data_IF_686629513190
#
_entry.id   IF_686629513190
#
_cell.length_a   1.000
_cell.length_b   1.000
_cell.length_c   1.000
_cell.angle_alpha   90.00
_cell.angle_beta   90.00
_cell.angle_gamma   90.00
#
_symmetry.space_group_name_H-M   'P 1'
#
loop_
_entity.id
_entity.type
_entity.pdbx_description
1 polymer ?
#
# COMPACT_ATOMS: atom_id res chain seq x y z
N UNK A 1 18.89 47.26 18.30
CA UNK A 1 18.22 48.54 19.23
C UNK A 1 16.27 48.07 18.82
N UNK A 2 15.68 47.69 19.54
CA UNK A 2 15.81 48.04 20.86
C UNK A 2 14.41 47.14 21.30
N UNK A 3 14.12 45.95 22.16
CA UNK A 3 13.43 45.30 22.37
C UNK A 3 12.12 46.56 23.93
N UNK A 4 10.98 46.05 23.35
CA UNK A 4 10.28 46.30 24.30
C UNK A 4 9.06 45.01 24.71
N UNK A 5 9.20 44.40 25.65
CA UNK A 5 8.54 43.34 26.18
C UNK A 5 7.55 44.16 27.13
N UNK A 6 6.69 43.48 27.84
CA UNK A 6 5.64 42.73 28.87
C UNK A 6 4.25 44.04 29.31
N UNK A 7 3.52 43.67 30.40
CA UNK A 7 2.71 42.78 30.11
C UNK A 7 0.93 42.93 31.10
N UNK A 8 0.61 41.81 31.17
CA UNK A 8 -0.27 41.94 32.44
C UNK A 8 -1.94 41.38 32.42
N UNK A 9 -1.78 40.67 32.83
CA UNK A 9 -3.28 40.28 34.44
C UNK A 9 -4.74 39.46 33.78
N UNK A 10 -5.07 38.56 33.44
CA UNK A 10 -6.06 38.17 35.10
C UNK A 10 -7.33 38.08 34.19
N UNK A 11 -8.03 36.46 34.80
CA UNK A 11 -9.22 36.38 35.41
C UNK A 11 -10.19 36.20 34.59
N UNK A 12 -11.02 35.12 34.22
CA UNK A 12 -12.01 33.80 34.63
C UNK A 12 -13.03 34.52 34.97
N UNK A 13 -13.70 33.19 34.09
CA UNK A 13 -15.47 32.84 34.34
C UNK A 13 -15.70 31.68 33.48
N UNK A 14 -15.72 30.72 34.21
CA UNK A 14 -16.13 29.46 34.20
C UNK A 14 -18.07 29.51 33.02
N UNK A 15 -18.24 28.69 31.85
CA UNK A 15 -19.20 28.57 31.04
C UNK A 15 -18.77 26.94 30.50
N UNK A 16 -19.73 25.71 31.20
CA UNK A 16 -20.12 25.18 30.47
C UNK A 16 -20.56 24.42 29.27
N UNK A 17 -19.81 24.08 28.06
CA UNK A 17 -20.75 23.90 27.16
C UNK A 17 -19.95 23.43 26.20
N UNK A 18 -20.38 21.73 25.82
CA UNK A 18 -20.01 21.12 24.42
C UNK A 18 -19.03 20.70 24.07
N UNK A 19 -18.22 19.23 24.68
CA UNK A 19 -17.10 19.23 24.43
C UNK A 19 -17.42 18.48 22.89
N UNK A 20 -16.85 19.24 21.84
CA UNK A 20 -16.92 18.38 20.29
C UNK A 20 -15.37 17.77 20.76
N UNK A 21 -15.60 16.76 20.16
CA UNK A 21 -14.18 15.92 20.02
C UNK A 21 -13.70 16.52 18.12
N UNK A 22 -12.85 17.27 18.50
CA UNK A 22 -11.80 17.36 17.31
C UNK A 22 -10.84 16.63 17.44
N UNK A 23 -10.81 15.34 16.38
CA UNK A 23 -10.20 14.35 16.36
C UNK A 23 -8.72 14.94 15.51
N UNK A 24 -7.61 15.58 16.18
CA UNK A 24 -6.53 15.77 15.42
C UNK A 24 -5.63 14.63 15.22
N UNK A 25 -6.09 13.99 13.78
CA UNK A 25 -5.18 13.32 13.50
C UNK A 25 -3.81 13.42 13.91
N UNK A 26 -2.60 12.68 14.46
CA UNK A 26 -1.52 12.87 14.52
C UNK A 26 -1.06 12.16 13.92
N UNK A 27 -0.49 12.53 13.07
CA UNK A 27 0.41 12.06 11.93
C UNK A 27 1.74 11.67 12.72
N UNK A 28 1.96 10.42 12.47
CA UNK A 28 2.91 9.53 12.94
C UNK A 28 3.64 9.48 11.98
N UNK A 29 4.96 10.60 11.58
CA UNK A 29 6.02 10.13 10.62
C UNK A 29 6.80 8.73 11.46
N UNK A 30 6.79 7.53 10.82
CA UNK A 30 8.15 7.00 10.81
C UNK A 30 8.68 7.12 10.02
N UNK A 31 10.01 7.69 9.46
CA UNK A 31 11.06 7.82 8.85
C UNK A 31 10.52 7.95 7.11
N UNK A 32 9.96 8.90 7.38
CA UNK A 32 8.87 9.20 6.00
C UNK A 32 8.45 9.05 4.92
N UNK A 33 7.69 7.75 5.36
CA UNK A 33 7.02 6.98 4.83
C UNK A 33 5.13 7.25 4.89
N UNK A 34 4.80 7.74 3.62
CA UNK A 34 3.53 8.41 3.85
C UNK A 34 2.24 7.14 3.43
N UNK A 35 1.90 6.98 4.52
CA UNK A 35 0.87 5.60 4.98
C UNK A 35 -0.27 5.74 3.89
N UNK A 36 -0.67 5.48 2.78
CA UNK A 36 -1.45 6.29 1.59
C UNK A 36 -2.34 4.50 1.60
N UNK A 37 -3.29 4.21 2.60
CA UNK A 37 -4.22 3.73 2.06
C UNK A 37 -5.91 3.76 2.65
N UNK A 38 -6.41 3.34 2.20
CA UNK A 38 -8.05 2.90 2.29
C UNK A 38 -8.55 1.98 3.44
N UNK A 39 -9.27 2.89 4.41
CA UNK A 39 -9.80 2.03 5.69
C UNK A 39 -10.54 1.01 5.01
N UNK A 40 -10.60 -0.84 5.83
CA UNK A 40 -11.15 -1.64 5.16
C UNK A 40 -11.54 -2.28 6.46
N UNK A 41 -12.71 -2.04 7.00
CA UNK A 41 -13.42 -2.80 8.04
C UNK A 41 -14.16 -4.40 7.89
N UNK A 42 -13.84 -4.98 8.64
CA UNK A 42 -15.16 -6.61 8.66
C UNK A 42 -14.93 -7.37 9.23
N UNK A 43 -15.90 -8.07 9.84
CA UNK A 43 -16.47 -9.12 10.95
C UNK A 43 -15.33 -10.25 11.10
N UNK A 44 -14.26 -10.44 12.05
CA UNK A 44 -13.58 -11.26 12.44
C UNK A 44 -14.29 -12.52 12.49
N UNK A 45 -13.13 -13.96 12.98
CA UNK A 45 -13.73 -14.76 13.18
C UNK A 45 -14.71 -15.11 14.54
N UNK A 46 -14.93 -14.25 15.47
CA UNK A 46 -15.52 -14.31 17.01
C UNK A 46 -16.39 -13.02 16.63
N UNK A 47 -16.79 -12.37 15.25
CA UNK A 47 -17.88 -11.35 15.22
C UNK A 47 -17.16 -10.07 15.75
N UNK A 48 -16.01 -10.12 15.66
CA UNK A 48 -15.23 -8.80 16.48
C UNK A 48 -14.96 -8.03 15.01
N UNK A 49 -15.41 -6.31 14.90
CA UNK A 49 -15.12 -5.71 13.96
C UNK A 49 -13.40 -5.39 13.98
N UNK A 50 -12.73 -5.97 12.61
CA UNK A 50 -11.30 -5.69 12.22
C UNK A 50 -11.42 -4.70 11.41
N UNK A 51 -10.28 -3.83 11.85
CA UNK A 51 -9.52 -3.13 11.02
C UNK A 51 -8.89 -3.07 9.79
N UNK A 52 -8.50 -3.17 8.68
CA UNK A 52 -7.50 -2.80 8.33
C UNK A 52 -7.30 -1.62 7.10
N UNK A 53 -6.04 -1.72 6.52
CA UNK A 53 -5.86 -0.95 4.98
C UNK A 53 -6.07 -1.67 3.50
N UNK A 54 -6.31 -1.20 2.94
CA UNK A 54 -6.31 -1.50 1.45
C UNK A 54 -5.82 -0.69 0.94
N UNK A 55 -4.29 -1.46 0.17
CA UNK A 55 -3.29 -0.48 -0.45
C UNK A 55 -3.81 -1.04 -2.20
N UNK A 56 -4.50 0.03 -2.78
CA UNK A 56 -5.15 -0.80 -4.08
C UNK A 56 -3.70 -0.12 -5.04
N UNK A 57 -4.10 -1.36 -5.91
CA UNK A 57 -3.00 -0.97 -7.15
C UNK A 57 -3.15 0.77 -7.78
N UNK A 58 -2.39 1.19 -8.91
CA UNK A 58 -2.73 1.95 -9.65
C UNK A 58 -3.50 1.26 -10.96
N UNK A 59 -3.70 1.68 -11.27
CA UNK A 59 -5.29 0.73 -12.49
C UNK A 59 -5.89 -0.49 -11.74
N UNK A 60 -6.50 -1.40 -13.29
CA UNK A 60 -7.32 -2.15 -13.14
C UNK A 60 -6.00 -3.46 -11.97
N UNK A 61 -7.01 -3.80 -10.82
CA UNK A 61 -5.91 -5.02 -10.62
C UNK A 61 -5.94 -6.21 -11.16
N UNK A 62 -4.93 -6.82 -11.02
CA UNK A 62 -4.55 -8.03 -12.04
C UNK A 62 -4.79 -9.49 -10.89
N UNK A 63 -5.30 -8.84 -9.32
CA UNK A 63 -5.51 -10.09 -8.46
C UNK A 63 -5.35 -9.22 -6.91
N UNK A 64 -6.18 -9.88 -5.92
CA UNK A 64 -5.88 -9.38 -4.79
C UNK A 64 -5.04 -10.21 -3.63
N UNK A 65 -4.31 -9.58 -2.82
CA UNK A 65 -3.45 -10.30 -1.92
C UNK A 65 -4.16 -9.83 -0.78
N UNK A 66 -3.39 -11.05 0.53
CA UNK A 66 -3.93 -10.06 2.17
C UNK A 66 -2.59 -10.87 2.75
N UNK A 67 -2.15 -9.68 3.52
CA UNK A 67 -0.85 -9.84 3.89
C UNK A 67 -1.06 -9.37 5.77
N UNK A 68 -0.52 -11.33 6.20
CA UNK A 68 -0.71 -12.02 7.41
C UNK A 68 0.67 -11.06 8.17
N UNK A 69 0.47 -9.91 9.20
CA UNK A 69 2.02 -9.63 10.22
C UNK A 69 2.04 -10.66 11.31
N UNK A 70 3.09 -10.47 11.83
CA UNK A 70 4.04 -10.83 12.66
C UNK A 70 3.61 -11.06 13.96
N UNK A 71 3.33 -11.60 15.29
CA UNK A 71 2.25 -11.89 16.17
C UNK A 71 2.79 -10.07 17.20
N UNK A 72 3.60 -10.00 17.21
CA UNK A 72 4.17 -8.46 18.09
C UNK A 72 3.69 -7.37 17.22
N UNK A 73 3.80 -7.47 16.07
CA UNK A 73 3.59 -6.18 14.88
C UNK A 73 2.17 -6.15 14.60
N UNK A 74 1.96 -5.21 13.77
CA UNK A 74 0.07 -4.69 13.30
C UNK A 74 0.94 -4.27 11.76
N UNK A 75 -0.30 -4.31 10.82
CA UNK A 75 -0.42 -3.54 9.91
C UNK A 75 0.11 -2.73 9.17
N UNK A 76 0.29 -1.85 10.24
CA UNK A 76 1.50 -0.71 9.52
C UNK A 76 3.06 -1.16 9.98
N UNK A 77 3.30 -2.08 10.06
CA UNK A 77 4.71 -2.17 10.21
C UNK A 77 5.24 -2.50 9.04
N UNK A 78 7.00 -2.21 9.40
CA UNK A 78 7.48 -1.59 7.79
C UNK A 78 8.00 -3.06 6.91
N UNK A 79 7.67 -4.47 7.89
CA UNK A 79 7.29 -5.59 6.22
C UNK A 79 6.60 -5.23 5.59
N UNK A 80 5.13 -5.23 6.42
CA UNK A 80 3.38 -4.81 5.89
C UNK A 80 3.62 -3.95 5.02
N UNK A 81 4.08 -2.90 4.91
CA UNK A 81 3.81 -1.36 4.32
C UNK A 81 4.77 -1.84 3.19
N UNK A 82 6.06 -2.04 3.29
CA UNK A 82 6.85 -2.05 2.09
C UNK A 82 6.49 -3.27 1.21
N UNK A 83 6.04 -4.50 1.63
CA UNK A 83 5.15 -5.70 0.87
C UNK A 83 3.98 -5.33 0.03
N UNK A 84 3.38 -4.82 0.96
CA UNK A 84 1.79 -3.98 0.31
C UNK A 84 2.19 -2.95 -0.79
N UNK A 85 2.46 -2.02 -0.53
CA UNK A 85 3.30 -1.28 -1.33
C UNK A 85 3.91 -1.97 -2.97
N UNK A 86 5.00 -2.90 -2.42
CA UNK A 86 5.06 -3.55 -3.75
C UNK A 86 4.71 -3.74 -4.74
N UNK A 87 3.73 -5.03 -4.16
CA UNK A 87 1.97 -5.42 -4.30
C UNK A 87 1.41 -4.77 -5.32
N UNK A 88 1.07 -4.00 -4.76
CA UNK A 88 0.56 -2.50 -5.15
C UNK A 88 1.06 -2.12 -6.80
N UNK A 89 2.36 -1.83 -6.39
CA UNK A 89 2.89 -1.39 -7.87
C UNK A 89 3.20 -2.25 -9.10
N UNK A 90 3.15 -3.74 -8.69
CA UNK A 90 2.95 -4.72 -9.38
C UNK A 90 1.30 -4.94 -9.82
N UNK A 91 0.77 -4.13 -9.47
CA UNK A 91 -0.81 -4.56 -9.87
C UNK A 91 -1.48 -5.28 -9.09
N UNK A 92 -1.44 -5.64 -7.94
CA UNK A 92 -2.06 -6.52 -7.03
C UNK A 92 -2.47 -5.38 -5.51
N UNK A 93 -3.58 -6.04 -5.30
CA UNK A 93 -4.41 -5.27 -4.49
C UNK A 93 -4.03 -5.74 -2.99
N UNK A 94 -3.56 -5.09 -2.18
CA UNK A 94 -3.21 -5.71 -0.94
C UNK A 94 -4.13 -5.26 0.68
N UNK A 95 -4.94 -6.36 1.19
CA UNK A 95 -5.52 -6.17 2.54
C UNK A 95 -4.31 -6.31 3.58
N UNK A 96 -3.90 -5.56 4.17
CA UNK A 96 -3.13 -5.82 5.78
C UNK A 96 -4.22 -5.27 6.99
N UNK A 97 -4.42 -6.19 7.99
CA UNK A 97 -5.00 -5.97 9.10
C UNK A 97 -4.43 -6.20 10.10
N UNK A 98 -4.82 -5.80 11.12
CA UNK A 98 -4.57 -6.08 12.56
C UNK A 98 -5.53 -7.95 13.26
N UNK A 99 -5.07 -8.86 13.39
CA UNK A 99 -5.64 -9.38 13.78
C UNK A 99 -6.34 -9.34 15.30
N UNK A 100 -7.15 -9.73 15.77
CA UNK A 100 -8.07 -9.80 17.27
C UNK A 100 -6.57 -9.91 18.28
N UNK A 101 -6.69 -8.72 18.65
CA UNK A 101 -5.67 -9.49 20.07
C UNK A 101 -3.96 -8.68 19.78
N UNK A 102 -3.35 -8.26 18.73
CA UNK A 102 -2.69 -8.29 18.30
C UNK A 102 -2.18 -6.87 17.97
N UNK A 103 -2.83 -6.20 17.62
CA UNK A 103 -2.76 -4.90 17.00
C UNK A 103 -2.01 -3.32 17.60
N UNK A 104 -1.61 -2.73 16.92
CA UNK A 104 -1.33 -1.38 17.91
C UNK A 104 -2.54 -0.36 18.04
N UNK A 105 -3.49 -1.04 18.86
CA UNK A 105 -4.64 -0.45 18.90
C UNK A 105 -5.67 -1.23 19.83
N UNK A 106 -5.45 -2.77 19.81
CA UNK A 106 -6.42 -3.88 20.07
C UNK A 106 -6.77 -3.16 21.71
N UNK A 107 -7.80 -3.21 22.14
CA UNK A 107 -8.66 -3.23 23.04
C UNK A 107 -7.63 -3.82 24.42
N UNK A 108 -7.41 -3.01 25.53
CA UNK A 108 -7.08 -4.08 27.00
C UNK A 108 -7.56 -4.73 26.93
N UNK A 109 -6.92 -6.02 26.97
CA UNK A 109 -7.93 -7.50 26.93
C UNK A 109 -7.98 -8.50 26.07
N UNK A 110 -8.15 -7.61 25.06
CA UNK A 110 -8.16 -8.76 23.94
C UNK A 110 -7.03 -9.93 24.19
N UNK A 111 -7.36 -11.32 24.06
CA UNK A 111 -6.69 -12.57 23.94
C UNK A 111 -5.95 -12.79 22.44
N UNK A 112 -4.70 -13.26 22.83
CA UNK A 112 -3.83 -13.95 21.70
C UNK A 112 -4.44 -15.08 21.28
N UNK A 113 -4.71 -15.51 20.06
CA UNK A 113 -5.15 -16.68 19.78
C UNK A 113 -5.08 -17.33 18.68
N UNK A 114 -3.82 -18.21 18.42
CA UNK A 114 -3.84 -18.77 16.88
C UNK A 114 -4.41 -19.18 15.90
N UNK A 115 -5.51 -19.31 16.21
CA UNK A 115 -6.86 -20.47 15.78
C UNK A 115 -7.44 -19.24 15.41
N UNK A 116 -7.77 -18.36 16.00
CA UNK A 116 -8.49 -17.14 15.70
C UNK A 116 -7.85 -16.39 14.84
N UNK A 117 -6.48 -15.89 14.51
CA UNK A 117 -5.82 -15.60 13.48
C UNK A 117 -6.01 -16.57 12.26
N UNK A 118 -6.16 -17.57 12.37
CA UNK A 118 -6.57 -18.54 10.94
C UNK A 118 -7.82 -17.94 10.57
N UNK A 119 -9.06 -17.88 11.58
CA UNK A 119 -10.11 -17.54 11.58
C UNK A 119 -10.51 -16.10 10.78
N UNK A 120 -10.22 -15.29 11.41
CA UNK A 120 -9.93 -14.09 10.71
C UNK A 120 -9.22 -13.48 9.27
N UNK A 121 -8.23 -14.33 9.12
CA UNK A 121 -7.73 -14.61 7.38
C UNK A 121 -8.77 -15.31 6.49
N UNK A 122 -9.70 -16.14 6.95
CA UNK A 122 -11.05 -16.70 6.01
C UNK A 122 -11.50 -16.02 6.15
N UNK A 123 -11.76 -14.82 7.06
CA UNK A 123 -13.23 -13.76 7.25
C UNK A 123 -12.69 -12.52 6.55
N UNK A 124 -11.60 -12.05 6.77
CA UNK A 124 -10.60 -11.03 5.98
C UNK A 124 -11.26 -11.74 4.17
N UNK A 125 -10.36 -13.24 4.27
CA UNK A 125 -10.84 -13.43 1.91
C UNK A 125 -12.42 -13.57 1.94
N UNK A 126 -13.21 -13.70 2.73
CA UNK A 126 -14.66 -13.80 2.60
C UNK A 126 -15.17 -12.27 2.60
N UNK A 127 -14.57 -11.52 3.50
CA UNK A 127 -15.41 -10.05 3.34
C UNK A 127 -14.50 -9.34 1.96
N UNK A 128 -13.20 -9.64 1.41
CA UNK A 128 -13.18 -9.06 0.36
C UNK A 128 -13.59 -9.69 -0.64
N UNK A 129 -13.94 -10.74 -0.47
CA UNK A 129 -14.91 -11.43 -2.15
C UNK A 129 -16.03 -10.67 -2.32
N UNK A 130 -16.84 -10.58 -0.64
CA UNK A 130 -18.63 -10.18 -0.77
C UNK A 130 -18.04 -8.65 -1.54
N UNK A 131 -17.22 -7.82 -1.38
CA UNK A 131 -16.51 -6.34 -2.08
C UNK A 131 -16.56 -6.30 -3.38
N UNK A 132 -16.29 -7.80 -4.03
CA UNK A 132 -15.71 -7.70 -5.29
C UNK A 132 -14.08 -8.09 -5.13
N UNK A 133 -13.40 -7.96 -4.52
CA UNK A 133 -11.71 -8.08 -4.27
C UNK A 133 -11.39 -9.59 -3.69
N UNK A 134 -11.93 -10.58 -4.54
CA UNK A 134 -11.38 -12.07 -4.07
C UNK A 134 -9.95 -12.26 -4.20
N UNK A 135 -9.23 -12.60 -2.84
CA UNK A 135 -8.04 -12.49 -2.84
C UNK A 135 -7.47 -14.37 -3.33
N UNK A 136 -6.18 -13.79 -4.11
CA UNK A 136 -5.46 -14.88 -4.60
C UNK A 136 -4.22 -15.25 -4.62
N UNK A 137 -4.01 -14.32 -3.59
CA UNK A 137 -2.48 -13.98 -2.53
C UNK A 137 -2.57 -14.30 -1.60
N UNK A 138 -1.77 -14.83 -0.56
CA UNK A 138 -1.58 -14.36 0.35
C UNK A 138 0.01 -14.64 1.09
N UNK A 139 0.16 -13.55 2.16
CA UNK A 139 1.44 -13.06 1.95
C UNK A 139 1.55 -12.89 3.92
N UNK A 140 2.36 -14.07 4.42
CA UNK A 140 2.36 -13.81 5.88
C UNK A 140 4.05 -13.56 6.41
N UNK A 141 3.80 -12.89 7.37
CA UNK A 141 5.47 -13.06 8.05
C UNK A 141 5.24 -13.59 9.28
N UNK A 142 6.70 -13.88 9.68
CA UNK A 142 6.71 -15.05 10.95
C UNK A 142 5.12 -15.56 11.38
N UNK A 143 4.91 -15.85 12.35
CA UNK A 143 3.42 -16.42 12.76
C UNK A 143 2.15 -16.14 11.46
N UNK A 144 2.15 -14.94 11.43
CA UNK A 144 1.07 -14.74 10.14
C UNK A 144 1.06 -15.31 9.09
N UNK A 145 2.71 -15.79 8.44
CA UNK A 145 3.44 -16.59 7.61
C UNK A 145 3.00 -18.25 7.95
N UNK A 146 3.00 -18.27 8.84
CA UNK A 146 2.35 -20.04 9.59
C UNK A 146 1.21 -20.05 9.42
N UNK A 147 -0.10 -18.77 10.01
CA UNK A 147 -1.32 -18.76 9.74
C UNK A 147 -1.74 -19.02 8.04
N UNK A 148 -1.05 -18.06 7.35
CA UNK A 148 -1.49 -17.71 6.20
C UNK A 148 -1.36 -19.54 5.45
N UNK A 149 -0.23 -20.30 5.79
CA UNK A 149 0.12 -21.40 4.90
C UNK A 149 -0.98 -22.09 5.51
N UNK A 150 -1.57 -22.10 7.04
CA UNK A 150 -3.05 -23.08 7.56
C UNK A 150 -4.34 -22.68 6.53
N UNK A 151 -4.25 -21.31 6.86
CA UNK A 151 -5.62 -21.19 6.34
C UNK A 151 -6.06 -20.80 4.77
N UNK A 152 -4.71 -20.97 4.41
CA UNK A 152 -4.55 -21.66 2.25
C UNK A 152 -5.19 -22.41 1.79
N UNK A 153 -4.98 -23.79 2.85
CA UNK A 153 -5.56 -24.73 2.77
C UNK A 153 -7.14 -25.06 2.24
N UNK A 154 -7.98 -24.38 3.54
CA UNK A 154 -9.42 -23.83 2.95
C UNK A 154 -10.12 -22.80 2.62
N UNK A 155 -8.72 -22.30 1.64
CA UNK A 155 -9.24 -20.44 1.06
C UNK A 155 -9.11 -21.65 -0.70
N UNK A 156 -10.07 -21.99 -1.50
CA UNK A 156 -9.78 -22.37 -2.88
C UNK A 156 -9.74 -21.55 -3.61
N UNK A 157 -10.28 -20.35 -3.33
CA UNK A 157 -9.57 -18.47 -4.30
C UNK A 157 -8.18 -18.62 -4.12
N UNK A 158 -7.22 -19.09 -3.48
CA UNK A 158 -5.88 -18.76 -3.19
C UNK A 158 -4.70 -19.48 -3.96
N UNK A 159 -4.57 -18.91 -5.39
CA UNK A 159 -3.40 -19.70 -5.91
C UNK A 159 -2.34 -19.96 -5.45
N UNK A 160 -1.64 -18.93 -4.58
CA UNK A 160 -0.17 -18.48 -4.49
C UNK A 160 -0.45 -18.70 -3.02
N UNK A 161 1.05 -19.01 -2.00
CA UNK A 161 1.51 -18.20 -0.84
C UNK A 161 2.73 -18.00 -0.61
N UNK A 162 3.16 -16.87 -0.01
CA UNK A 162 4.72 -16.96 0.42
C UNK A 162 4.60 -16.51 1.70
N UNK A 163 5.63 -17.16 2.25
CA UNK A 163 5.93 -16.87 4.23
C UNK A 163 7.74 -16.69 3.90
N UNK A 164 7.46 -15.59 5.14
CA UNK A 164 8.47 -14.61 5.49
C UNK A 164 9.12 -14.87 6.75
N UNK A 165 10.13 -15.79 7.19
CA UNK A 165 10.44 -15.67 8.10
C UNK A 165 9.65 -16.94 9.26
N UNK A 166 8.67 -17.81 8.49
CA UNK A 166 7.67 -18.33 9.09
C UNK A 166 8.18 -19.88 9.76
N UNK A 167 7.86 -20.05 10.92
CA UNK A 167 7.99 -21.30 12.13
C UNK A 167 7.18 -22.36 11.13
N UNK A 168 7.74 -23.42 11.14
CA UNK A 168 7.45 -24.93 10.87
C UNK A 168 7.14 -25.25 11.66
N UNK A 169 7.09 -25.11 13.12
CA UNK A 169 6.46 -25.43 14.73
C UNK A 169 6.06 -24.21 15.42
N UNK A 170 5.28 -24.26 15.70
CA UNK A 170 4.87 -23.22 16.86
C UNK A 170 5.25 -23.31 18.49
N UNK A 171 5.25 -24.62 19.10
CA UNK A 171 6.39 -24.72 20.11
C UNK A 171 7.12 -24.05 20.50
N UNK A 172 8.04 -23.25 19.59
CA UNK A 172 9.34 -22.32 19.80
C UNK A 172 8.99 -21.33 20.65
N UNK A 173 7.32 -20.88 19.92
CA UNK A 173 6.74 -19.25 20.72
C UNK A 173 6.37 -19.58 22.12
N UNK A 174 6.37 -21.51 22.46
CA UNK A 174 6.26 -21.43 24.02
C UNK A 174 7.61 -21.06 24.72
N UNK A 175 8.79 -20.86 24.42
CA UNK A 175 10.03 -20.57 25.08
C UNK A 175 9.59 -18.93 25.40
N UNK A 176 9.17 -18.23 24.07
CA UNK A 176 9.20 -16.86 24.50
C UNK A 176 8.68 -16.60 26.36
N UNK A 177 7.58 -17.53 26.26
CA UNK A 177 6.53 -17.31 27.77
C UNK A 177 7.50 -18.03 29.45
N UNK A 178 7.88 -17.52 30.63
CA UNK A 178 8.39 -18.23 31.48
C UNK A 178 7.50 -19.38 31.92
N UNK A 179 8.08 -20.55 32.79
CA UNK A 179 7.46 -21.20 32.88
C UNK A 179 6.41 -21.10 34.43
N UNK A 180 6.26 -19.66 35.09
CA UNK A 180 5.26 -19.62 35.61
C UNK A 180 3.95 -18.86 35.03
N UNK A 181 4.32 -18.48 33.78
CA UNK A 181 3.46 -17.46 32.37
C UNK A 181 2.77 -18.91 32.43
N UNK A 182 3.32 -19.89 31.37
CA UNK A 182 2.58 -21.20 31.12
C UNK A 182 2.19 -22.14 32.37
N UNK A 183 2.29 -22.21 33.45
CA UNK A 183 1.63 -22.91 34.70
C UNK A 183 0.37 -22.44 34.80
N UNK A 184 0.44 -20.94 34.86
CA UNK A 184 -0.66 -19.54 35.07
C UNK A 184 -1.57 -19.86 33.54
N UNK A 185 -1.27 -20.31 32.69
CA UNK A 185 -2.40 -20.45 31.66
C UNK A 185 -2.96 -21.64 31.97
N UNK A 186 -2.36 -22.30 31.92
CA UNK A 186 -2.53 -23.63 32.06
C UNK A 186 -3.95 -23.98 32.73
N UNK A 187 -3.29 -23.58 34.67
CA UNK A 187 -4.12 -23.68 35.72
C UNK A 187 -5.63 -22.91 35.66
N UNK A 188 -5.59 -21.51 35.09
CA UNK A 188 -6.06 -20.49 35.35
C UNK A 188 -7.01 -20.26 34.28
N UNK A 189 -6.38 -20.93 33.02
CA UNK A 189 -6.89 -20.64 31.65
C UNK A 189 -6.74 -19.39 30.55
N UNK A 190 -6.06 -18.48 31.33
CA UNK A 190 -5.20 -17.16 30.41
C UNK A 190 -4.74 -16.77 32.00
N UNK A 191 -3.69 -15.80 30.87
CA UNK A 191 -2.62 -14.98 31.91
C UNK A 191 -2.00 -13.91 31.28
N UNK A 192 -1.72 -12.45 31.88
CA UNK A 192 -1.45 -11.64 30.67
C UNK A 192 0.28 -11.74 31.21
N UNK A 193 0.77 -11.62 29.94
CA UNK A 193 2.14 -11.70 29.59
C UNK A 193 2.83 -10.60 29.32
N UNK A 194 4.34 -10.24 29.55
CA UNK A 194 4.77 -9.24 28.99
C UNK A 194 5.83 -9.78 27.67
N UNK A 195 5.45 -9.12 26.50
CA UNK A 195 5.89 -9.79 25.70
C UNK A 195 6.92 -8.44 24.66
N UNK A 196 8.40 -8.49 24.56
CA UNK A 196 8.91 -7.43 24.16
C UNK A 196 8.59 -5.73 24.17
N UNK A 197 8.59 -5.97 25.75
CA UNK A 197 7.45 -4.76 26.67
C UNK A 197 6.59 -4.25 26.50
N UNK A 198 5.37 -5.19 25.77
CA UNK A 198 3.78 -5.14 26.22
C UNK A 198 3.10 -6.26 26.61
N UNK A 199 2.55 -6.21 27.04
CA UNK A 199 1.39 -6.99 27.91
C UNK A 199 0.40 -7.34 26.97
N UNK A 200 0.40 -8.94 26.63
CA UNK A 200 -0.86 -9.58 26.02
C UNK A 200 -1.84 -10.47 26.90
N UNK A 201 -2.43 -10.48 26.77
CA UNK A 201 -3.71 -11.22 26.99
C UNK A 201 -3.73 -13.05 26.71
N UNK A 202 -2.99 -13.90 27.11
CA UNK A 202 -2.67 -15.17 26.25
C UNK A 202 -4.16 -16.30 27.29
N UNK A 203 -4.50 -16.78 26.20
CA UNK A 203 -5.26 -18.14 26.75
C UNK A 203 -4.78 -19.31 26.68
N UNK A 204 -5.80 -20.61 27.36
CA UNK A 204 -5.33 -21.66 27.18
C UNK A 204 -5.44 -22.33 25.43
N UNK A 205 -6.40 -21.80 25.08
CA UNK A 205 -6.52 -21.62 23.59
C UNK A 205 -5.60 -21.76 23.07
N UNK A 206 -5.09 -20.97 23.16
CA UNK A 206 -3.50 -20.83 22.72
C UNK A 206 -2.32 -21.57 22.37
N UNK A 207 -2.53 -22.08 23.61
CA UNK A 207 -1.27 -22.94 23.92
C UNK A 207 -1.28 -24.05 23.02
N UNK A 208 -3.34 -25.15 23.62
CA UNK A 208 -3.75 -25.74 22.84
C UNK A 208 -3.39 -25.51 21.24
N UNK A 209 -3.20 -24.61 20.51
CA UNK A 209 -3.56 -24.53 19.15
C UNK A 209 -2.05 -24.68 19.11
N UNK A 210 -1.48 -23.93 19.68
CA UNK A 210 0.19 -24.32 18.96
C UNK A 210 0.72 -25.77 19.55
N UNK A 211 0.39 -26.01 20.65
CA UNK A 211 0.26 -28.24 20.61
C UNK A 211 0.05 -28.73 19.90
N UNK A 212 -1.16 -28.58 18.78
CA UNK A 212 -1.89 -29.31 18.26
C UNK A 212 -1.93 -29.02 16.39
N UNK A 213 -1.49 -27.60 16.23
CA UNK A 213 -1.16 -27.14 14.73
C UNK A 213 0.03 -28.34 13.98
N UNK A 214 -0.29 -29.12 13.25
CA UNK A 214 0.95 -29.63 12.29
C UNK A 214 0.74 -28.82 10.97
N UNK A 215 2.35 -27.79 11.03
CA UNK A 215 2.38 -27.02 10.38
C UNK A 215 3.04 -27.62 8.85
N UNK A 216 3.49 -28.72 8.97
CA UNK A 216 4.11 -29.44 7.65
C UNK A 216 3.19 -30.44 7.21
N UNK A 217 2.06 -30.73 7.92
CA UNK A 217 0.74 -31.52 6.93
C UNK A 217 0.10 -30.41 6.31
N UNK A 218 -0.41 -29.43 7.13
CA UNK A 218 -1.13 -28.12 6.33
C UNK A 218 0.21 -27.73 4.78
N UNK A 219 0.99 -27.92 5.11
CA UNK A 219 2.03 -27.54 3.82
C UNK A 219 2.26 -28.02 3.15
N UNK A 220 2.30 -29.75 3.26
CA UNK A 220 1.79 -30.48 2.39
C UNK A 220 0.32 -30.91 1.82
N UNK A 221 -0.76 -30.57 2.17
CA UNK A 221 -2.00 -30.46 1.83
C UNK A 221 -2.11 -29.23 0.84
N UNK A 222 -1.24 -28.30 1.10
CA UNK A 222 -1.25 -26.44 0.13
C UNK A 222 -1.70 -27.22 -1.16
N UNK A 223 -0.88 -28.29 -2.00
CA UNK A 223 -0.92 -28.00 -2.74
C UNK A 223 -0.64 -26.94 -4.26
N UNK A 224 -0.24 -25.75 -4.09
CA UNK A 224 -0.23 -24.42 -4.66
C UNK A 224 1.16 -24.31 -4.58
N UNK A 225 1.72 -23.56 -5.48
CA UNK A 225 2.82 -22.17 -5.56
C UNK A 225 3.16 -22.07 -4.32
N UNK A 226 4.07 -22.19 -3.79
CA UNK A 226 4.74 -21.92 -2.65
C UNK A 226 6.28 -20.93 -2.55
N UNK A 227 6.51 -19.87 -1.92
CA UNK A 227 7.27 -19.15 -1.50
C UNK A 227 7.68 -19.19 -0.42
N UNK A 228 9.34 -19.26 -0.40
CA UNK A 228 9.22 -19.28 1.33
C UNK A 228 11.09 -18.53 1.49
N UNK A 229 10.87 -17.29 2.17
CA UNK A 229 12.06 -16.37 2.24
C UNK A 229 12.61 -16.66 3.53
N UNK A 230 13.32 -16.86 4.01
CA UNK A 230 14.11 -16.59 5.32
C UNK A 230 15.45 -16.38 5.42
N UNK A 231 15.66 -15.51 6.74
CA UNK A 231 17.32 -14.99 6.89
C UNK A 231 18.20 -16.75 7.28
N UNK A 232 19.31 -16.81 6.98
CA UNK A 232 20.05 -17.81 7.65
C UNK A 232 20.66 -16.75 8.86
N UNK A 233 20.42 -15.99 9.08
CA UNK A 233 20.99 -14.88 10.67
C UNK A 233 19.53 -14.95 11.04
N UNK A 234 18.62 -14.90 11.05
CA UNK A 234 17.26 -15.00 11.81
C UNK A 234 17.18 -15.68 13.43
N UNK A 235 17.30 -14.80 14.47
CA UNK A 235 17.55 -14.69 15.89
C UNK A 235 16.39 -15.17 16.58
N UNK A 236 15.44 -15.28 15.57
CA UNK A 236 14.08 -15.41 16.45
C UNK A 236 13.39 -16.72 15.55
N UNK A 237 13.59 -17.19 14.73
CA UNK A 237 13.27 -18.15 14.07
C UNK A 237 14.29 -18.68 12.68
N UNK A 238 14.71 -20.08 13.38
CA UNK A 238 16.09 -20.54 12.88
C UNK A 238 15.91 -20.81 11.51
N UNK A 239 16.84 -20.98 10.60
CA UNK A 239 16.72 -21.26 9.03
C UNK A 239 15.93 -22.63 8.75
N UNK A 240 16.20 -23.78 9.46
CA UNK A 240 15.46 -24.85 9.85
C UNK A 240 14.41 -24.28 9.52
N UNK A 241 13.62 -23.89 10.23
CA UNK A 241 11.63 -24.08 9.66
C UNK A 241 11.64 -23.99 8.31
N UNK A 242 12.40 -23.10 7.78
CA UNK A 242 12.78 -22.94 6.46
C UNK A 242 12.63 -24.10 5.71
N UNK A 243 13.68 -24.50 5.97
CA UNK A 243 13.87 -26.25 5.49
C UNK A 243 12.98 -27.40 5.43
N UNK A 244 12.11 -26.82 7.05
CA UNK A 244 11.05 -28.23 7.02
C UNK A 244 9.91 -28.00 6.24
N UNK A 245 9.05 -26.32 6.36
CA UNK A 245 8.55 -25.65 5.42
C UNK A 245 8.72 -26.30 3.66
N UNK A 246 9.91 -25.94 3.55
CA UNK A 246 10.08 -26.33 1.74
C UNK A 246 10.22 -27.76 1.67
N UNK A 247 10.37 -28.66 2.67
CA UNK A 247 10.78 -29.90 2.47
C UNK A 247 9.66 -30.66 2.34
N UNK A 248 8.27 -30.27 3.13
CA UNK A 248 6.82 -30.52 3.13
C UNK A 248 6.45 -30.28 1.99
N UNK A 249 6.33 -29.30 1.18
CA UNK A 249 5.86 -28.19 0.60
C UNK A 249 6.07 -29.12 -0.95
N UNK A 250 4.88 -29.67 -1.85
CA UNK A 250 5.27 -29.70 -3.11
C UNK A 250 5.10 -28.92 -4.15
N UNK A 251 6.02 -29.20 -5.25
CA UNK A 251 6.16 -28.46 -6.42
C UNK A 251 4.58 -27.81 -7.19
N UNK A 252 4.87 -26.73 -7.52
CA UNK A 252 5.83 -25.24 -7.83
C UNK A 252 5.80 -25.37 -6.41
N UNK A 253 7.35 -24.64 -5.55
CA UNK A 253 7.96 -24.18 -5.12
C UNK A 253 9.15 -23.37 -4.78
N UNK A 254 9.50 -22.43 -3.94
CA UNK A 254 11.04 -21.56 -4.66
C UNK A 254 11.00 -20.93 -2.90
N UNK A 255 12.40 -21.03 -2.96
CA UNK A 255 13.46 -20.13 -1.39
C UNK A 255 13.98 -19.43 -2.00
N UNK A 256 14.26 -18.13 -1.41
CA UNK A 256 14.92 -16.67 -1.20
C UNK A 256 15.11 -16.55 -0.14
N UNK A 257 16.93 -16.80 -0.27
CA UNK A 257 17.55 -16.51 1.22
C UNK A 257 17.34 -14.26 1.59
N UNK A 258 17.06 -14.66 2.74
CA UNK A 258 17.21 -12.48 2.80
C UNK A 258 18.81 -12.75 3.15
N UNK A 259 19.86 -13.43 3.26
CA UNK A 259 21.13 -13.13 3.47
C UNK A 259 21.36 -12.49 4.94
N UNK A 260 21.63 -11.17 5.40
CA UNK A 260 21.90 -11.29 6.93
C UNK A 260 20.52 -10.01 7.23
N UNK A 261 19.78 -10.23 6.76
CA UNK A 261 18.38 -9.50 6.91
C UNK A 261 18.14 -10.15 8.45
N UNK A 262 16.94 -9.09 9.69
CA UNK A 262 17.44 -9.46 11.28
C UNK A 262 15.51 -10.21 10.33
N UNK A 263 14.76 -10.89 11.86
CA UNK A 263 13.54 -11.24 11.51
C UNK A 263 12.63 -10.51 11.27
N UNK A 264 12.37 -9.27 11.65
CA UNK A 264 11.51 -8.36 11.63
C UNK A 264 11.64 -7.28 9.85
N UNK A 265 12.73 -7.40 9.30
CA UNK A 265 13.22 -6.41 8.17
C UNK A 265 12.94 -5.23 8.64
N UNK A 266 13.90 -4.59 9.49
CA UNK A 266 13.91 -3.81 10.18
C UNK A 266 14.84 -2.57 9.05
N UNK A 267 15.43 -3.07 8.44
CA UNK A 267 16.02 -2.49 7.89
C UNK A 267 15.39 -2.33 6.12
N UNK A 268 15.20 -1.34 5.46
CA UNK A 268 14.42 -0.66 4.58
C UNK A 268 14.78 -1.44 3.33
N UNK A 269 16.16 -1.85 3.32
CA UNK A 269 16.83 -2.31 2.43
C UNK A 269 16.32 -3.77 1.91
N UNK A 270 16.33 -4.86 3.02
CA UNK A 270 15.87 -5.99 3.17
C UNK A 270 14.06 -6.37 2.85
N UNK A 271 14.02 -5.25 3.88
CA UNK A 271 11.85 -4.82 3.93
C UNK A 271 12.00 -4.84 2.02
N UNK A 272 12.61 -4.09 1.41
CA UNK A 272 12.62 -3.43 -0.21
C UNK A 272 12.89 -5.01 -0.99
N UNK A 273 13.96 -5.63 -0.78
CA UNK A 273 14.34 -6.99 -1.44
C UNK A 273 13.23 -8.53 -0.92
N UNK A 274 12.69 -8.50 -0.02
CA UNK A 274 11.80 -9.37 0.38
C UNK A 274 10.51 -8.72 -0.78
N UNK A 275 10.21 -7.89 -0.53
CA UNK A 275 9.09 -6.95 -1.24
C UNK A 275 9.68 -7.16 -2.55
N UNK A 276 10.33 -6.98 -3.48
CA UNK A 276 10.80 -7.28 -4.90
C UNK A 276 10.81 -8.65 -5.35
N UNK A 277 11.45 -9.41 -4.42
CA UNK A 277 11.31 -10.93 -4.43
C UNK A 277 9.57 -11.49 -4.68
N UNK A 278 8.63 -10.92 -3.72
CA UNK A 278 7.28 -11.39 -3.69
C UNK A 278 6.19 -11.07 -4.46
N UNK A 279 6.87 -9.45 -5.34
CA UNK A 279 6.10 -9.39 -5.84
C UNK A 279 6.61 -10.01 -7.49
N UNK A 280 7.84 -10.18 -7.95
CA UNK A 280 8.34 -10.69 -8.89
C UNK A 280 8.04 -12.46 -8.92
N UNK A 281 7.98 -12.74 -8.38
CA UNK A 281 7.38 -14.14 -8.08
C UNK A 281 5.71 -14.46 -7.95
N UNK A 282 4.96 -13.49 -7.23
CA UNK A 282 3.64 -13.65 -7.21
C UNK A 282 3.21 -13.28 -9.08
N UNK A 283 3.76 -12.62 -10.26
CA UNK A 283 3.53 -12.90 -11.08
C UNK A 283 3.50 -13.55 -12.12
N UNK A 284 3.71 -14.63 -11.75
CA UNK A 284 4.11 -15.97 -12.50
C UNK A 284 2.73 -17.17 -12.37
N UNK A 285 1.87 -15.80 -11.11
CA UNK A 285 0.70 -17.25 -11.22
C UNK A 285 -0.48 -16.29 -10.67
N UNK A 286 -0.46 -15.37 -11.05
CA UNK A 286 -1.45 -14.20 -10.72
C UNK A 286 -1.53 -14.16 -12.92
N UNK A 287 -2.81 -13.61 -13.05
CA UNK A 287 -3.06 -13.11 -14.33
C UNK A 287 -2.06 -12.23 -14.91
N UNK A 288 -1.84 -12.29 -16.09
CA UNK A 288 -0.88 -10.86 -16.94
C UNK A 288 -1.81 -9.69 -16.33
N UNK A 289 -1.06 -8.83 -16.41
CA UNK A 289 -1.02 -7.36 -16.22
C UNK A 289 -2.01 -7.53 -17.73
N UNK A 290 -3.18 -7.27 -17.68
CA UNK A 290 -4.20 -7.78 -18.96
C UNK A 290 -3.28 -6.40 -20.10
N UNK A 291 -2.88 -7.02 -21.09
CA UNK A 291 -2.22 -5.72 -22.03
C UNK A 291 -3.47 -5.19 -22.44
N UNK A 292 -2.93 -4.10 -22.39
CA UNK A 292 -3.81 -2.76 -22.52
C UNK A 292 -5.02 -3.14 -23.73
N UNK A 293 -5.91 -4.15 -23.76
CA UNK A 293 -7.04 -4.46 -24.59
C UNK A 293 -7.69 -3.44 -25.93
N UNK A 294 -7.17 -2.04 -25.71
CA UNK A 294 -7.18 -0.95 -26.52
C UNK A 294 -6.12 -1.04 -27.27
N UNK A 295 -5.63 -2.04 -28.29
CA UNK A 295 -5.06 -2.06 -29.24
C UNK A 295 -6.53 -1.50 -30.47
N UNK A 296 -7.35 -0.51 -29.94
CA UNK A 296 -7.59 0.51 -30.94
C UNK A 296 -6.49 1.44 -31.36
N UNK A 297 -6.59 1.33 -32.54
CA UNK A 297 -5.86 2.07 -33.60
C UNK A 297 -5.50 3.06 -32.73
N UNK A 298 -4.27 3.90 -32.58
CA UNK A 298 -3.95 5.36 -31.91
C UNK A 298 -4.12 5.94 -32.31
N UNK A 299 -5.91 6.60 -31.96
CA UNK A 299 -6.60 7.73 -32.14
C UNK A 299 -5.73 8.96 -32.04
N UNK A 300 -5.40 9.98 -32.85
CA UNK A 300 -5.02 11.43 -32.02
C UNK A 300 -5.28 11.69 -31.22
N UNK A 301 -4.94 11.88 -30.11
CA UNK A 301 -5.39 12.21 -28.63
C UNK A 301 -5.05 11.71 -27.41
N UNK A 302 -5.57 12.87 -26.57
CA UNK A 302 -5.48 11.37 -25.29
C UNK A 302 -6.89 11.25 -24.83
N UNK A 303 -6.74 9.65 -24.59
CA UNK A 303 -8.02 9.53 -23.70
C UNK A 303 -8.24 9.06 -22.86
N UNK A 304 -9.34 8.85 -21.81
CA UNK A 304 -9.35 8.67 -20.80
C UNK A 304 -10.88 8.09 -19.94
N UNK A 305 -10.84 6.63 -19.58
CA UNK A 305 -11.25 5.58 -19.64
C UNK A 305 -11.39 5.54 -18.07
N UNK A 306 -12.67 4.92 -17.41
CA UNK A 306 -12.81 4.68 -16.08
C UNK A 306 -12.62 3.06 -15.85
N UNK A 307 -11.93 2.72 -14.91
CA UNK A 307 -11.21 1.54 -14.45
C UNK A 307 -12.28 0.69 -13.41
N UNK A 308 -13.17 1.26 -13.25
CA UNK A 308 -13.72 0.92 -12.44
C UNK A 308 -13.25 0.52 -10.93
N UNK A 309 -12.19 0.86 -10.88
CA UNK A 309 -11.60 0.29 -9.77
C UNK A 309 -11.78 1.61 -8.64
N UNK A 310 -13.06 1.79 -7.96
CA UNK A 310 -12.74 3.05 -7.09
C UNK A 310 -13.97 3.94 -7.98
N UNK A 311 -14.07 5.30 -7.45
CA UNK A 311 -15.33 6.52 -7.97
C UNK A 311 -14.94 7.03 -9.08
N UNK A 312 -13.49 7.26 -9.06
CA UNK A 312 -13.12 8.44 -10.03
C UNK A 312 -11.59 7.76 -10.56
N UNK A 313 -11.24 6.74 -10.53
CA UNK A 313 -9.86 6.39 -10.90
C UNK A 313 -9.97 5.68 -12.35
N UNK A 314 -9.18 6.62 -13.54
CA UNK A 314 -9.26 6.61 -14.62
C UNK A 314 -7.93 6.19 -15.02
N UNK A 315 -7.80 5.39 -16.40
CA UNK A 315 -6.50 5.36 -17.07
C UNK A 315 -6.81 5.95 -17.94
N UNK A 316 -5.45 7.25 -18.25
CA UNK A 316 -5.16 8.05 -18.80
C UNK A 316 -3.91 7.52 -20.20
N UNK A 317 -4.76 8.09 -21.57
CA UNK A 317 -3.34 7.13 -22.55
C UNK A 317 -3.43 7.97 -23.62
N UNK A 318 -2.11 8.01 -24.22
CA UNK A 318 -1.54 8.55 -25.39
C UNK A 318 -0.77 7.78 -26.31
N UNK A 319 -1.36 7.41 -27.52
CA UNK A 319 -0.17 6.30 -28.22
C UNK A 319 0.02 4.93 -27.14
N UNK A 320 1.62 4.85 -27.25
CA UNK A 320 2.02 3.97 -26.29
C UNK A 320 2.08 4.44 -24.55
N UNK A 321 1.93 5.48 -24.58
CA UNK A 321 1.91 6.10 -22.87
C UNK A 321 0.56 5.95 -22.21
N UNK A 322 0.47 5.61 -21.00
CA UNK A 322 -0.48 5.60 -20.35
C UNK A 322 -0.29 6.27 -18.86
N UNK A 323 -0.57 6.93 -17.99
CA UNK A 323 -0.78 7.08 -16.37
C UNK A 323 -2.48 6.87 -15.36
N UNK A 324 -2.43 7.34 -14.55
CA UNK A 324 -3.59 6.96 -14.02
C UNK A 324 -3.70 8.36 -13.19
N UNK A 325 -5.20 8.62 -13.50
CA UNK A 325 -5.64 9.86 -12.56
C UNK A 325 -6.97 9.61 -12.03
N UNK A 326 -6.86 10.29 -10.95
CA UNK A 326 -7.39 10.08 -9.43
C UNK A 326 -7.48 11.15 -8.61
N UNK A 327 -8.94 10.97 -8.03
CA UNK A 327 -9.18 12.39 -6.29
C UNK A 327 -8.17 11.38 -5.47
N UNK A 328 -8.08 12.27 -4.92
CA UNK A 328 -7.42 12.38 -3.12
C UNK A 328 -8.40 11.78 -2.65
N UNK A 329 -8.09 10.52 -1.61
CA UNK A 329 -8.74 9.48 -0.30
C UNK A 329 -10.09 11.28 0.46
N UNK A 330 -9.07 12.31 0.52
CA UNK A 330 -10.26 13.61 1.26
C UNK A 330 -11.67 13.48 0.22
N UNK A 331 -11.61 13.48 -0.95
CA UNK A 331 -13.05 13.23 -1.51
C UNK A 331 -13.40 12.35 -2.23
N UNK A 332 -13.04 11.18 -1.58
CA UNK A 332 -13.68 9.56 -1.73
C UNK A 332 -12.73 9.25 -3.31
N UNK A 333 -11.86 9.38 -3.40
CA UNK A 333 -10.93 8.96 -4.38
C UNK A 333 -10.00 8.01 -3.72
N UNK A 334 -9.22 7.24 -4.84
CA UNK A 334 -8.57 6.10 -4.26
C UNK A 334 -6.84 6.65 -3.99
N UNK A 335 -6.40 8.22 -4.11
CA UNK A 335 -5.28 9.12 -4.53
C UNK A 335 -4.43 8.05 -5.33
N UNK A 336 -4.58 6.55 -6.18
CA UNK A 336 -3.87 6.17 -7.18
C UNK A 336 -2.99 6.77 -8.16
N UNK A 337 -3.63 7.92 -8.31
CA UNK A 337 -2.81 8.82 -10.15
C UNK A 337 -3.22 10.54 -9.33
N UNK A 338 -2.50 10.90 -10.57
CA UNK A 338 -2.94 12.71 -10.33
C UNK A 338 -4.41 13.06 -10.68
N UNK A 339 -5.00 13.60 -9.66
CA UNK A 339 -5.86 14.43 -10.10
C UNK A 339 -6.05 15.16 -11.26
N UNK A 340 -7.19 15.80 -12.04
CA UNK A 340 -7.44 16.72 -13.41
C UNK A 340 -6.34 17.96 -12.93
N UNK A 341 -6.09 18.44 -12.05
CA UNK A 341 -5.82 19.77 -11.77
C UNK A 341 -4.29 19.39 -11.73
N UNK A 342 -3.70 18.53 -11.30
CA UNK A 342 -2.29 17.88 -11.10
C UNK A 342 -1.72 17.55 -12.65
N UNK A 343 -2.74 17.10 -13.18
CA UNK A 343 -1.95 16.87 -14.45
C UNK A 343 -2.38 18.37 -15.33
N UNK A 344 -2.68 18.98 -15.10
CA UNK A 344 -2.94 20.47 -16.26
C UNK A 344 -1.51 21.24 -15.43
N UNK A 345 -1.28 21.26 -14.40
CA UNK A 345 -0.26 21.61 -13.44
C UNK A 345 1.06 21.03 -13.97
N UNK A 346 0.83 19.89 -14.03
CA UNK A 346 2.22 19.02 -14.69
C UNK A 346 2.48 19.21 -16.21
N UNK A 347 1.29 19.41 -17.06
CA UNK A 347 1.38 19.91 -18.40
C UNK A 347 1.87 21.07 -18.23
N UNK A 348 1.82 22.13 -18.04
CA UNK A 348 2.63 23.37 -17.60
C UNK A 348 4.09 23.10 -17.22
N UNK A 349 4.36 22.56 -16.14
CA UNK A 349 5.49 22.01 -15.69
C UNK A 349 6.72 22.00 -16.61
N UNK A 350 6.09 20.87 -17.24
CA UNK A 350 6.78 19.69 -18.75
C UNK A 350 6.97 20.44 -19.16
N UNK A 351 5.97 21.36 -19.66
CA UNK A 351 6.06 22.56 -21.15
C UNK A 351 7.31 24.12 -20.69
N UNK A 352 6.83 24.34 -19.39
CA UNK A 352 8.37 24.79 -19.21
C UNK A 352 9.68 24.88 -18.77
N UNK A 353 9.64 23.42 -18.35
CA UNK A 353 11.57 22.68 -18.33
C UNK A 353 11.89 22.62 -19.79
N UNK A 354 10.87 21.91 -20.54
CA UNK A 354 10.85 22.10 -21.95
C UNK A 354 11.20 22.90 -22.76
N UNK A 355 10.39 24.27 -22.70
CA UNK A 355 10.93 25.73 -23.11
C UNK A 355 12.12 25.93 -22.79
N UNK A 356 12.30 26.24 -21.96
CA UNK A 356 13.78 26.85 -21.04
C UNK A 356 14.71 25.98 -21.60
N UNK A 357 14.85 24.56 -21.76
CA UNK A 357 16.06 23.56 -21.86
C UNK A 357 16.31 23.64 -23.37
N UNK A 358 15.20 23.68 -24.56
CA UNK A 358 15.34 24.40 -25.58
C UNK A 358 15.72 25.55 -26.30
N UNK A 359 15.74 26.63 -25.45
CA UNK A 359 16.14 27.68 -25.88
C UNK A 359 17.61 28.05 -24.75
N UNK A 360 17.55 27.57 -24.01
CA UNK A 360 19.46 27.29 -23.10
C UNK A 360 20.71 26.86 -24.52
N UNK A 361 19.83 25.13 -24.60
CA UNK A 361 20.57 24.43 -26.03
C UNK A 361 20.61 25.35 -27.22
N UNK A 362 20.04 25.92 -27.79
CA UNK A 362 20.15 26.60 -28.73
C UNK A 362 20.66 28.21 -28.79
N UNK A 363 21.00 28.65 -27.43
CA UNK A 363 22.04 30.06 -27.05
C UNK A 363 23.33 29.71 -26.77
N UNK A 364 23.67 28.10 -26.45
CA UNK A 364 24.56 27.45 -25.69
C UNK A 364 24.89 28.35 -24.11
N UNK A 365 23.77 28.12 -23.91
CA UNK A 365 23.87 28.84 -22.25
C UNK A 365 24.37 27.64 -21.46
N UNK A 366 25.46 27.68 -20.20
CA UNK A 366 25.19 26.74 -19.48
C UNK A 366 24.41 25.62 -18.15
N UNK A 367 23.22 25.87 -19.04
CA UNK A 367 22.44 24.82 -17.86
C UNK A 367 22.38 23.66 -17.98
N UNK A 368 22.90 23.17 -16.61
CA UNK A 368 22.80 21.83 -16.48
C UNK A 368 21.56 21.34 -16.82
N UNK A 369 20.50 21.71 -15.27
CA UNK A 369 19.31 21.08 -14.88
C UNK A 369 18.48 22.23 -14.63
N UNK A 370 17.26 22.16 -15.31
CA UNK A 370 16.56 23.11 -14.74
C UNK A 370 14.93 22.29 -14.28
N UNK A 371 14.46 22.98 -13.19
CA UNK A 371 13.52 22.07 -12.52
C UNK A 371 12.21 23.31 -12.01
N UNK A 372 10.82 22.85 -11.96
CA UNK A 372 9.89 23.95 -12.46
C UNK A 372 8.41 22.90 -11.18
N UNK A 373 8.38 23.70 -10.43
CA UNK A 373 7.22 23.17 -9.44
C UNK A 373 5.85 24.04 -9.72
N UNK A 374 5.02 23.61 -9.50
CA UNK A 374 3.31 24.00 -10.39
C UNK A 374 2.37 23.74 -9.04
N UNK A 375 2.08 24.99 -8.61
CA UNK A 375 1.02 24.73 -7.58
C UNK A 375 -0.49 25.74 -8.12
N UNK A 376 -1.35 25.12 -7.90
CA UNK A 376 -2.98 25.66 -8.47
C UNK A 376 -3.93 25.84 -7.20
N UNK A 377 -4.68 26.71 -7.52
CA UNK A 377 -5.43 27.12 -6.18
C UNK A 377 -6.54 27.92 -6.73
N UNK A 378 -7.63 27.42 -6.51
CA UNK A 378 -8.83 28.83 -6.87
C UNK A 378 -8.93 29.77 -5.75
N UNK A 379 -8.85 31.07 -5.93
CA UNK A 379 -8.67 32.05 -5.11
C UNK A 379 -10.14 33.09 -5.36
N UNK A 380 -11.08 33.14 -4.36
CA UNK A 380 -12.11 33.95 -3.83
C UNK A 380 -11.70 35.26 -4.58
N UNK A 381 -13.19 35.68 -5.23
CA UNK A 381 -12.96 37.33 -5.94
C UNK A 381 -12.26 37.44 -6.90
N UNK A 382 -11.47 36.82 -7.56
CA UNK A 382 -10.28 36.70 -8.99
C UNK A 382 -11.36 36.78 -10.02
N UNK A 383 -11.07 36.93 -10.97
CA UNK A 383 -10.78 36.59 -12.33
C UNK A 383 -9.81 36.82 -13.62
N UNK A 384 -9.20 35.32 -14.18
CA UNK A 384 -9.96 33.91 -14.02
C UNK A 384 -9.80 33.72 -12.02
N UNK A 385 -10.44 32.71 -12.01
CA UNK A 385 -10.71 32.23 -10.21
C UNK A 385 -9.47 31.24 -10.01
N UNK A 386 -8.57 30.63 -10.62
CA UNK A 386 -7.50 29.50 -11.11
C UNK A 386 -6.50 30.04 -11.12
N UNK A 387 -5.85 30.21 -10.04
CA UNK A 387 -4.06 30.68 -10.42
C UNK A 387 -3.12 29.24 -10.24
N UNK A 388 -2.29 29.25 -11.31
CA UNK A 388 -0.96 28.42 -11.28
C UNK A 388 -0.03 29.05 -10.96
N UNK A 389 0.78 28.81 -10.17
CA UNK A 389 2.21 29.58 -9.49
C UNK A 389 3.20 28.44 -9.85
N UNK A 390 3.95 29.06 -10.65
CA UNK A 390 5.33 28.28 -11.11
C UNK A 390 6.25 28.82 -10.11
N UNK A 391 7.29 27.99 -9.61
CA UNK A 391 8.36 27.99 -9.00
C UNK A 391 9.71 27.24 -9.54
N UNK A 392 10.87 28.33 -10.44
CA UNK A 392 11.57 27.79 -11.06
C UNK A 392 13.26 27.25 -10.37
N UNK A 393 13.77 26.39 -10.68
CA UNK A 393 15.06 26.21 -10.09
C UNK A 393 16.20 25.87 -11.53
N UNK A 394 17.00 26.77 -11.34
CA UNK A 394 18.41 26.86 -12.25
C UNK A 394 19.47 26.53 -11.79
N UNK A 395 20.31 25.25 -12.51
CA UNK A 395 21.10 24.71 -11.47
C UNK A 395 22.55 24.67 -13.25
N UNK A 396 23.33 25.14 -12.92
CA UNK A 396 25.06 25.19 -13.74
C UNK A 396 25.28 26.64 -13.48
N UNK A 397 26.55 27.06 -14.32
CA UNK A 397 27.50 27.99 -14.36
C UNK A 397 26.46 29.24 -15.46
N UNK A 398 25.53 29.58 -14.80
CA UNK A 398 24.93 30.64 -15.37
C UNK A 398 24.86 31.96 -14.89
N UNK A 399 25.11 33.06 -15.79
CA UNK A 399 25.30 34.36 -15.13
C UNK A 399 23.65 34.91 -14.52
N UNK A 400 23.83 36.45 -14.40
CA UNK A 400 22.20 36.87 -14.00
C UNK A 400 21.85 36.75 -15.43
N UNK A 401 22.24 37.35 -16.08
CA UNK A 401 21.17 38.13 -17.64
C UNK A 401 21.00 36.49 -18.26
N UNK A 402 21.67 35.64 -18.44
CA UNK A 402 21.75 34.59 -19.11
C UNK A 402 19.85 33.61 -17.76
N UNK A 403 20.18 33.95 -16.76
CA UNK A 403 19.07 33.74 -15.30
C UNK A 403 17.92 34.31 -15.91
N UNK A 404 18.16 35.66 -16.19
CA UNK A 404 16.82 36.38 -16.23
C UNK A 404 16.24 35.98 -17.82
N UNK A 405 16.85 35.75 -18.54
CA UNK A 405 16.97 35.80 -20.53
C UNK A 405 15.89 33.97 -20.01
N UNK A 406 16.43 33.49 -19.63
CA UNK A 406 15.37 32.12 -19.06
C UNK A 406 14.24 31.82 -18.72
N UNK A 407 13.96 32.74 -17.28
CA UNK A 407 12.94 33.05 -16.61
C UNK A 407 11.90 34.18 -17.88
N UNK A 408 12.28 34.89 -18.45
CA UNK A 408 11.38 35.74 -19.37
C UNK A 408 10.79 34.40 -20.74
N UNK A 409 11.51 33.58 -20.96
CA UNK A 409 11.22 32.43 -21.81
C UNK A 409 10.77 31.41 -21.41
N UNK A 410 10.57 30.92 -19.86
CA UNK A 410 9.55 30.84 -19.19
C UNK A 410 7.88 30.67 -19.57
N UNK A 411 7.54 32.24 -19.61
CA UNK A 411 6.53 32.79 -19.82
C UNK A 411 5.89 32.75 -21.15
N UNK A 412 6.56 31.85 -22.15
CA UNK A 412 6.24 31.98 -23.32
C UNK A 412 6.10 30.24 -24.32
N UNK A 413 5.91 29.66 -22.97
CA UNK A 413 5.66 28.14 -23.21
C UNK A 413 4.47 27.91 -23.49
N UNK A 414 3.74 27.22 -24.68
CA UNK A 414 2.41 26.88 -25.57
C UNK A 414 1.47 26.73 -24.42
N UNK A 415 2.05 25.89 -23.21
CA UNK A 415 0.80 25.41 -22.60
C UNK A 415 0.70 26.71 -21.45
N UNK A 416 1.34 27.42 -21.07
CA UNK A 416 1.47 29.01 -20.47
C UNK A 416 0.16 29.56 -21.09
N UNK A 417 0.71 29.86 -22.57
CA UNK A 417 0.06 30.96 -23.58
C UNK A 417 -1.73 29.95 -23.59
N UNK A 418 -1.44 29.08 -23.54
CA UNK A 418 -3.20 28.59 -23.71
C UNK A 418 -4.07 28.28 -22.66
N UNK A 419 -3.28 28.51 -21.29
CA UNK A 419 -3.75 28.95 -20.06
C UNK A 419 -4.36 30.50 -20.23
N UNK A 420 -3.55 31.54 -20.55
CA UNK A 420 -3.61 32.67 -20.01
C UNK A 420 -4.80 33.22 -21.32
N UNK A 421 -4.78 32.51 -22.28
CA UNK A 421 -6.02 33.21 -23.86
C UNK A 421 -7.50 32.28 -23.06
N UNK A 422 -7.05 31.18 -23.15
CA UNK A 422 -8.48 30.37 -22.74
C UNK A 422 -8.22 29.31 -24.02
N UNK A 423 -9.67 28.92 -24.04
CA UNK A 423 -9.31 27.54 -25.29
C UNK A 423 -11.05 27.53 -25.52
N UNK A 424 -11.23 27.46 -27.12
CA UNK A 424 -12.09 26.58 -27.24
C UNK A 424 -12.31 25.39 -26.93
N UNK A 425 -13.72 24.82 -26.07
CA UNK A 425 -13.33 23.53 -26.07
C UNK A 425 -14.98 23.29 -26.51
N UNK A 426 -15.01 22.17 -27.85
CA UNK A 426 -16.31 21.35 -28.50
C UNK A 426 -16.44 19.88 -27.94
N UNK A 427 -17.31 19.73 -27.99
CA UNK A 427 -17.88 18.33 -27.33
C UNK A 427 -18.96 17.38 -27.99
N UNK A 428 -18.72 16.44 -28.53
CA UNK A 428 -19.61 15.59 -29.39
C UNK A 428 -19.84 14.32 -28.31
N UNK A 429 -21.73 13.49 -28.47
CA UNK A 429 -21.31 12.52 -27.71
C UNK A 429 -21.34 11.52 -29.00
N UNK A 430 -20.91 10.31 -29.26
CA UNK A 430 -20.77 9.41 -29.90
C UNK A 430 -21.87 8.23 -29.06
N UNK A 431 -21.78 7.03 -29.68
CA UNK A 431 -23.04 6.38 -29.60
C UNK A 431 -21.69 5.04 -28.97
N UNK A 432 -21.21 4.06 -28.17
CA UNK A 432 -20.44 2.72 -28.06
C UNK A 432 -20.71 1.90 -29.31
N UNK A 433 -20.18 1.53 -29.92
CA UNK A 433 -19.82 0.94 -30.58
C UNK A 433 -20.35 -0.48 -30.55
N UNK A 434 -21.38 -0.96 -30.83
CA UNK A 434 -22.29 -2.17 -30.87
C UNK A 434 -21.68 -3.61 -30.51
N UNK A 435 -21.35 -4.10 -29.44
CA UNK A 435 -21.17 -5.49 -29.40
C UNK A 435 -21.53 -6.36 -30.67
N UNK A 436 -21.28 -6.73 -31.84
CA UNK A 436 -22.08 -7.06 -33.27
C UNK A 436 -22.42 -8.75 -32.09
N UNK A 437 -23.89 -8.95 -32.10
CA UNK A 437 -24.21 -10.33 -31.65
C UNK A 437 -23.11 -11.63 -32.21
N UNK A 438 -22.79 -12.19 -31.34
CA UNK A 438 -22.21 -13.84 -31.58
C UNK A 438 -22.85 -14.21 -32.79
N UNK A 439 -21.57 -14.43 -34.13
CA UNK A 439 -22.37 -15.16 -34.57
C UNK A 439 -22.25 -17.21 -34.38
N UNK A 440 -23.36 -17.37 -34.06
CA UNK A 440 -23.88 -18.81 -33.91
C UNK A 440 -22.52 -19.81 -34.68
N UNK A 441 -22.31 -20.99 -33.68
CA UNK A 441 -21.94 -21.70 -34.61
C UNK A 441 -22.67 -22.53 -35.71
N UNK A 442 -22.19 -22.53 -36.73
CA UNK A 442 -22.80 -23.16 -38.00
C UNK A 442 -23.22 -24.65 -37.32
N UNK A 443 -23.71 -25.42 -37.28
CA UNK A 443 -24.25 -26.90 -37.08
C UNK A 443 -23.16 -27.90 -37.43
#
# INVERSE_FOLDING_TARGET
MTIVLLPGRRRSLIGEGERRFSSKRRSWMLGGIDVRGTSFTFDGGEGKLLSGVLEAPEGTPRGWAIFAHCFTCGKDSLAAVHISRALSRAGIGVLRFDFAGTGIGGSEGEAVDFASDVTDLKSAAKAMTAAGMTPSLLVGHSLGGTAALVAAVDLPDIVAVASIGAPAELQHILKIFDANDLDTIRREGEASVEIAGRPFLIRRSFIDAVEEVDVEKAVAALRRPLLVLHSPLDQVVAIEHASRIFGAARHPKSFVSLDSADHLLAEAADANFASAMVAAWANRYLPPLMPDLSQVEAADGVEATETLAGKFQLKVRSGEHSIFSDEPTSVGGLGSGLSPYELVSAGLAACTVMTMRLYANRKGFPLERASTRVEHKKVADMMPPDRFTRTIVLEGPLDDEQRARILEIADRCPVDLTLIRGSDVQTELVDSPESKPGSEPAA
#
